data_IF_050031237895
#
_entry.id   IF_050031237895
#
_cell.length_a   1.000
_cell.length_b   1.000
_cell.length_c   1.000
_cell.angle_alpha   90.00
_cell.angle_beta   90.00
_cell.angle_gamma   90.00
#
_symmetry.space_group_name_H-M   'P 1'
#
loop_
_entity.id
_entity.type
_entity.pdbx_description
1 polymer ?
#
# COMPACT_ATOMS: atom_id res chain seq x y z
N UNK A 1 -40.97 29.57 -53.94
CA UNK A 1 -39.91 29.41 -53.23
C UNK A 1 -40.07 29.59 -51.76
N UNK A 2 -39.93 28.73 -50.95
CA UNK A 2 -39.52 28.61 -49.65
C UNK A 2 -38.51 27.99 -48.80
N UNK A 3 -37.33 28.85 -48.30
CA UNK A 3 -36.18 28.43 -48.00
C UNK A 3 -36.46 27.63 -46.49
N UNK A 4 -35.09 26.83 -46.84
CA UNK A 4 -34.48 25.59 -46.47
C UNK A 4 -34.21 25.55 -45.21
N UNK A 5 -34.99 24.65 -44.31
CA UNK A 5 -34.51 24.73 -42.90
C UNK A 5 -33.61 23.46 -42.76
N UNK A 6 -32.38 23.64 -42.53
CA UNK A 6 -31.28 23.20 -41.95
C UNK A 6 -31.70 22.28 -40.40
N UNK A 7 -31.50 21.52 -39.83
CA UNK A 7 -31.53 21.09 -38.54
C UNK A 7 -30.64 21.36 -37.97
N UNK A 8 -29.97 22.55 -37.34
CA UNK A 8 -28.96 22.44 -36.52
C UNK A 8 -29.10 22.03 -34.72
N UNK A 9 -28.51 20.51 -34.89
CA UNK A 9 -28.94 19.83 -33.46
C UNK A 9 -27.02 18.98 -33.49
N UNK A 10 -26.25 19.62 -33.22
CA UNK A 10 -24.91 19.10 -32.37
C UNK A 10 -25.31 18.50 -31.40
N UNK A 11 -25.89 17.81 -30.83
CA UNK A 11 -25.87 16.64 -29.92
C UNK A 11 -24.35 16.20 -29.28
N UNK A 12 -23.53 17.25 -28.78
CA UNK A 12 -22.29 17.12 -27.83
C UNK A 12 -22.78 15.89 -27.24
N UNK A 13 -22.31 14.42 -27.18
CA UNK A 13 -22.15 13.76 -26.47
C UNK A 13 -21.45 13.88 -25.31
N UNK A 14 -21.58 14.14 -24.22
CA UNK A 14 -20.65 14.39 -23.37
C UNK A 14 -19.99 13.01 -22.99
N UNK A 15 -18.96 12.94 -22.73
CA UNK A 15 -18.33 11.51 -22.59
C UNK A 15 -18.33 11.14 -21.34
N UNK A 16 -19.19 9.99 -21.29
CA UNK A 16 -19.48 9.48 -19.64
C UNK A 16 -18.80 9.55 -19.25
N UNK A 17 -18.33 9.85 -17.72
CA UNK A 17 -17.54 9.42 -16.87
C UNK A 17 -17.13 8.20 -16.43
N UNK A 18 -15.68 7.79 -17.06
CA UNK A 18 -15.33 7.06 -17.20
C UNK A 18 -15.60 5.78 -15.46
N UNK A 19 -15.52 4.76 -15.15
CA UNK A 19 -15.35 4.43 -14.15
C UNK A 19 -14.61 5.43 -13.15
N UNK A 20 -14.97 6.00 -11.73
CA UNK A 20 -14.20 6.53 -10.67
C UNK A 20 -12.93 5.58 -10.27
N UNK A 21 -11.69 6.11 -10.44
CA UNK A 21 -10.69 5.49 -10.24
C UNK A 21 -10.25 6.03 -8.61
N UNK A 22 -10.21 5.00 -7.77
CA UNK A 22 -9.39 5.67 -6.85
C UNK A 22 -7.93 5.47 -7.02
N UNK A 23 -7.63 6.49 -5.95
CA UNK A 23 -5.93 6.32 -6.21
C UNK A 23 -5.50 6.29 -4.57
N UNK A 24 -4.22 5.25 -4.47
CA UNK A 24 -3.64 4.68 -3.06
C UNK A 24 -2.26 4.71 -3.26
N UNK A 25 -1.36 5.32 -2.70
CA UNK A 25 0.01 5.58 -2.05
C UNK A 25 0.12 4.28 -0.76
N UNK A 26 0.42 3.43 -0.80
CA UNK A 26 0.38 2.57 0.17
C UNK A 26 2.00 2.12 0.27
N UNK A 27 2.56 2.91 0.50
CA UNK A 27 3.99 2.94 1.08
C UNK A 27 4.72 4.54 1.84
N UNK A 28 4.51 4.81 2.51
CA UNK A 28 4.95 5.66 3.31
C UNK A 28 5.25 5.98 4.55
N UNK A 29 6.63 6.44 4.76
CA UNK A 29 7.15 6.75 5.99
C UNK A 29 6.67 8.00 7.05
N UNK A 30 7.02 7.11 8.29
CA UNK A 30 6.62 8.36 9.04
C UNK A 30 7.73 8.13 9.76
N UNK A 31 7.85 9.38 11.35
CA UNK A 31 9.11 10.10 11.71
C UNK A 31 8.85 8.68 12.83
N UNK A 32 8.57 7.63 12.74
CA UNK A 32 8.76 6.40 13.85
C UNK A 32 9.62 5.35 13.25
N UNK A 33 10.01 5.60 11.83
CA UNK A 33 11.26 4.84 10.60
C UNK A 33 12.34 6.01 10.46
N UNK A 34 12.07 6.46 9.30
CA UNK A 34 13.12 7.33 8.87
C UNK A 34 12.32 8.62 8.08
N UNK A 35 11.00 8.49 8.19
CA UNK A 35 10.57 9.19 7.57
C UNK A 35 10.10 10.87 8.18
N UNK A 36 9.72 12.15 7.99
CA UNK A 36 10.00 13.18 8.25
C UNK A 36 8.83 14.04 9.26
N UNK A 37 7.81 13.03 8.65
CA UNK A 37 6.13 13.40 9.29
C UNK A 37 5.60 12.23 10.58
N UNK A 38 5.08 13.05 11.24
CA UNK A 38 4.44 12.15 12.42
C UNK A 38 2.88 12.07 11.35
N UNK A 39 2.23 11.12 11.98
CA UNK A 39 0.93 9.94 11.58
C UNK A 39 -0.28 11.37 11.12
N UNK A 40 -0.14 12.08 12.33
CA UNK A 40 -1.32 13.07 12.06
C UNK A 40 -0.62 13.97 11.07
N UNK A 41 0.44 13.89 10.96
CA UNK A 41 0.68 15.38 9.68
C UNK A 41 0.86 14.85 8.20
N UNK A 42 0.88 13.06 8.23
CA UNK A 42 0.54 12.16 6.88
C UNK A 42 -0.75 12.58 6.88
N UNK A 43 -1.65 12.15 7.65
CA UNK A 43 -3.23 11.81 7.52
C UNK A 43 -4.20 13.42 7.00
N UNK A 44 -3.28 14.75 7.70
CA UNK A 44 -3.54 15.76 7.29
C UNK A 44 -3.21 16.29 5.60
N UNK A 45 -1.89 16.01 5.51
CA UNK A 45 -1.37 16.27 3.71
C UNK A 45 -1.95 15.37 2.78
N UNK A 46 -2.75 14.10 3.18
CA UNK A 46 -3.59 13.27 2.29
C UNK A 46 -4.55 13.56 2.52
N UNK A 47 -5.41 14.02 3.14
CA UNK A 47 -6.75 15.15 3.17
C UNK A 47 -6.86 16.49 2.41
N UNK A 48 -5.93 16.97 2.79
CA UNK A 48 -5.70 18.44 2.39
C UNK A 48 -5.39 19.21 0.99
N UNK A 49 -4.01 17.98 0.71
CA UNK A 49 -2.77 18.31 -0.06
C UNK A 49 -3.53 17.57 -1.33
N UNK A 50 -3.42 16.50 -1.48
CA UNK A 50 -3.83 15.47 -2.53
C UNK A 50 -4.92 14.60 -2.31
N UNK A 51 -5.77 13.90 -4.05
CA UNK A 51 -6.63 13.49 -4.48
C UNK A 51 -6.26 12.05 -3.91
N UNK A 52 -5.65 11.01 -3.34
CA UNK A 52 -5.53 10.26 -2.67
C UNK A 52 -6.81 9.40 -1.85
N UNK A 53 -7.35 8.75 -1.83
CA UNK A 53 -8.46 7.80 -1.51
C UNK A 53 -8.06 7.13 -0.33
N UNK A 54 -6.72 6.17 -0.44
CA UNK A 54 -6.57 5.33 0.28
C UNK A 54 -4.89 5.69 0.70
N UNK A 55 -4.13 5.63 2.00
CA UNK A 55 -3.07 5.28 2.32
C UNK A 55 -2.37 4.16 3.20
N UNK A 56 -1.31 3.94 3.48
CA UNK A 56 -0.64 3.10 4.14
C UNK A 56 0.76 4.02 4.66
N UNK A 57 1.19 3.94 6.07
CA UNK A 57 1.95 4.23 6.68
C UNK A 57 2.33 2.60 6.44
N UNK A 58 3.89 2.88 6.27
CA UNK A 58 4.62 1.20 6.23
C UNK A 58 6.09 1.30 6.72
N UNK A 59 5.94 1.93 8.12
CA UNK A 59 7.62 2.00 8.91
C UNK A 59 8.15 0.69 8.87
N UNK A 60 9.25 1.06 8.77
CA UNK A 60 10.41 -0.34 8.74
C UNK A 60 10.44 -0.53 10.06
N UNK A 61 10.02 -2.37 10.28
CA UNK A 61 9.93 -2.80 11.45
C UNK A 61 8.80 -2.26 12.14
N UNK A 62 7.80 -1.81 11.94
CA UNK A 62 6.84 -0.67 12.89
C UNK A 62 5.72 -0.49 12.21
N UNK A 63 4.81 -0.92 13.14
CA UNK A 63 3.34 -0.57 12.73
C UNK A 63 2.68 0.70 13.77
N UNK A 64 3.00 1.28 14.68
CA UNK A 64 2.38 2.03 15.78
C UNK A 64 2.05 3.19 14.63
N UNK A 65 2.92 3.95 14.23
CA UNK A 65 2.32 4.89 13.36
C UNK A 65 1.09 4.66 12.57
N UNK A 66 0.82 3.65 11.79
CA UNK A 66 -0.01 3.34 10.95
C UNK A 66 -1.57 3.01 11.86
N UNK A 67 -1.17 2.26 12.97
CA UNK A 67 -2.82 2.25 13.95
C UNK A 67 -2.85 3.90 14.05
N UNK A 68 -2.00 4.35 14.73
CA UNK A 68 -2.27 5.87 15.21
C UNK A 68 -2.79 6.62 14.18
N UNK A 69 -2.17 6.44 12.39
CA UNK A 69 -3.09 6.98 11.74
C UNK A 69 -4.26 6.98 11.29
N UNK A 70 -4.82 5.35 11.31
CA UNK A 70 -5.86 5.01 11.47
C UNK A 70 -7.16 5.22 12.64
N UNK A 71 -6.21 5.31 13.63
CA UNK A 71 -7.16 5.32 14.52
C UNK A 71 -7.94 7.24 14.56
N UNK A 72 -6.51 7.76 14.30
CA UNK A 72 -7.01 9.36 14.24
C UNK A 72 -7.93 10.11 13.11
N UNK A 73 -8.16 9.34 11.81
CA UNK A 73 -9.23 9.24 10.43
C UNK A 73 -10.43 8.48 11.14
N UNK A 74 -10.78 7.63 11.50
CA UNK A 74 -11.48 7.25 12.24
C UNK A 74 -12.24 8.25 13.04
N UNK A 75 -11.65 8.79 13.86
CA UNK A 75 -12.30 9.95 15.24
C UNK A 75 -12.44 11.10 14.39
N UNK A 76 -11.52 11.73 13.77
CA UNK A 76 -12.27 12.72 12.58
C UNK A 76 -13.35 12.73 11.62
N UNK A 77 -13.88 11.13 11.11
CA UNK A 77 -14.41 10.86 9.98
C UNK A 77 -13.50 11.69 9.08
N UNK A 78 -12.16 11.12 8.95
CA UNK A 78 -11.79 11.12 7.55
C UNK A 78 -12.11 10.67 6.24
N UNK A 79 -11.85 11.49 4.79
CA UNK A 79 -12.19 10.84 3.74
C UNK A 79 -11.22 10.02 3.51
N UNK A 80 -9.92 9.86 3.70
CA UNK A 80 -8.76 9.04 3.62
C UNK A 80 -9.19 7.62 3.92
N UNK A 81 -8.91 6.48 3.63
CA UNK A 81 -9.03 5.11 4.19
C UNK A 81 -7.60 5.06 4.62
N UNK A 82 -7.33 4.46 5.53
CA UNK A 82 -5.93 4.30 6.25
C UNK A 82 -5.78 2.71 6.52
N UNK A 83 -4.51 2.26 6.04
CA UNK A 83 -4.49 0.79 6.00
C UNK A 83 -3.06 0.80 6.78
N UNK A 84 -3.03 -0.37 7.91
CA UNK A 84 -1.44 -1.07 8.65
C UNK A 84 -0.88 -1.34 7.70
N UNK A 85 0.56 -0.64 7.39
CA UNK A 85 1.26 -1.14 6.50
C UNK A 85 2.75 -1.43 7.42
N UNK A 86 3.40 -2.43 6.77
CA UNK A 86 4.75 -2.21 7.53
C UNK A 86 5.92 -2.64 6.21
N UNK A 87 6.66 -2.12 6.16
CA UNK A 87 8.20 -2.14 5.18
C UNK A 87 8.83 -3.14 6.13
N UNK A 88 9.20 -4.98 6.45
CA UNK A 88 9.86 -5.38 7.08
C UNK A 88 10.90 -5.79 6.27
N UNK A 89 12.51 -6.01 6.80
CA UNK A 89 13.91 -6.18 6.27
C UNK A 89 13.80 -7.55 6.37
N UNK A 90 13.97 -8.50 5.30
CA UNK A 90 13.79 -10.40 5.37
C UNK A 90 14.97 -10.38 5.19
N UNK A 91 15.70 -11.54 4.79
CA UNK A 91 17.05 -12.13 4.32
C UNK A 91 17.32 -11.96 3.50
N UNK A 92 16.07 -11.80 2.33
CA UNK A 92 16.02 -11.84 1.04
C UNK A 92 16.04 -10.12 0.02
N UNK A 93 15.54 -9.59 1.40
CA UNK A 93 15.30 -8.01 1.29
C UNK A 93 13.94 -7.02 1.44
N UNK A 94 13.70 -6.33 1.08
CA UNK A 94 12.50 -5.79 1.49
C UNK A 94 11.16 -6.35 1.41
N UNK A 95 9.84 -6.57 2.23
CA UNK A 95 8.80 -6.88 1.91
C UNK A 95 7.69 -5.71 2.47
N UNK A 96 6.97 -5.66 1.36
CA UNK A 96 5.87 -4.54 2.22
C UNK A 96 4.45 -5.53 2.44
N UNK A 97 4.30 -5.45 3.75
CA UNK A 97 2.79 -6.38 4.16
C UNK A 97 2.15 -5.07 4.57
N UNK A 98 0.88 -5.54 3.94
CA UNK A 98 -0.58 -4.25 4.37
C UNK A 98 -1.47 -5.05 4.87
N UNK A 99 -2.79 -4.28 5.35
CA UNK A 99 -3.96 -5.04 6.01
C UNK A 99 -3.51 -5.80 7.13
N UNK A 100 -1.90 -5.12 8.02
CA UNK A 100 -1.94 -6.08 9.21
C UNK A 100 -2.30 -6.10 10.43
N UNK A 101 -2.67 -6.80 11.29
CA UNK A 101 -2.98 -6.86 12.46
C UNK A 101 -1.99 -6.41 13.66
N UNK A 102 -0.87 -7.18 13.52
CA UNK A 102 0.28 -7.42 14.42
C UNK A 102 1.84 -7.16 13.25
N UNK A 103 2.62 -6.61 14.09
CA UNK A 103 3.89 -6.40 13.57
C UNK A 103 4.42 -7.98 13.64
N UNK A 104 5.59 -7.72 11.99
CA UNK A 104 6.48 -8.68 11.43
C UNK A 104 7.66 -8.83 11.80
N UNK A 105 8.32 -9.59 12.48
CA UNK A 105 9.77 -10.38 13.02
C UNK A 105 10.01 -10.09 11.83
N UNK A 106 11.88 -8.65 12.14
CA UNK A 106 12.97 -8.52 11.04
C UNK A 106 14.26 -9.67 11.27
N UNK A 107 14.64 -9.90 9.84
CA UNK A 107 15.62 -10.68 9.42
C UNK A 107 15.27 -12.08 9.70
N UNK A 108 13.97 -12.06 9.28
CA UNK A 108 13.52 -13.94 9.34
C UNK A 108 13.69 -14.50 7.60
N UNK A 109 13.10 -15.65 7.72
CA UNK A 109 13.71 -15.93 6.32
C UNK A 109 12.32 -15.59 5.32
N UNK A 110 12.56 -14.95 4.19
CA UNK A 110 11.34 -15.07 3.28
C UNK A 110 10.09 -15.71 3.40
N UNK A 111 10.17 -17.05 3.20
CA UNK A 111 8.64 -17.79 3.53
C UNK A 111 8.51 -17.81 4.73
N UNK A 112 8.90 -17.29 6.09
CA UNK A 112 8.08 -17.06 6.83
C UNK A 112 7.28 -16.45 6.83
N UNK A 113 8.19 -15.25 6.70
CA UNK A 113 7.09 -13.75 6.62
C UNK A 113 6.19 -13.60 5.59
N UNK A 114 6.52 -13.86 4.76
CA UNK A 114 5.29 -14.06 3.69
C UNK A 114 4.49 -14.85 4.00
N UNK A 115 4.20 -15.77 5.06
CA UNK A 115 2.98 -16.33 5.15
C UNK A 115 2.43 -16.07 6.44
N UNK A 116 3.51 -15.88 7.63
CA UNK A 116 2.89 -14.42 8.63
C UNK A 116 1.74 -13.13 7.97
N UNK A 117 2.13 -12.78 6.81
CA UNK A 117 0.83 -11.83 6.44
C UNK A 117 -0.24 -12.44 5.82
N UNK A 118 0.15 -13.44 5.05
CA UNK A 118 -1.38 -14.00 4.63
C UNK A 118 -2.08 -14.86 6.28
N UNK A 119 -1.16 -15.12 6.78
CA UNK A 119 -2.45 -15.73 8.19
C UNK A 119 -2.67 -14.77 9.14
N UNK A 120 -2.34 -13.52 9.00
CA UNK A 120 -3.25 -11.95 9.43
C UNK A 120 -4.06 -11.79 8.11
N UNK A 121 -4.55 -12.22 6.95
CA UNK A 121 -5.46 -12.09 5.84
C UNK A 121 -4.55 -10.41 5.06
N UNK A 122 -3.40 -10.37 5.36
CA UNK A 122 -2.52 -8.97 4.79
C UNK A 122 -2.00 -9.53 3.34
N UNK A 123 -1.34 -8.69 2.87
CA UNK A 123 -1.37 -8.73 1.49
C UNK A 123 0.30 -8.38 1.11
N UNK A 124 1.02 -9.38 0.73
CA UNK A 124 2.21 -9.51 0.33
C UNK A 124 2.93 -8.68 -0.64
N UNK A 125 3.64 -7.22 -0.70
CA UNK A 125 4.03 -7.02 -2.04
C UNK A 125 5.51 -7.10 -2.13
N UNK A 126 6.21 -6.95 -3.08
CA UNK A 126 7.44 -6.92 -3.35
C UNK A 126 7.85 -5.18 -3.77
N UNK A 127 8.29 -4.31 -2.75
CA UNK A 127 8.62 -3.02 -2.70
C UNK A 127 9.69 -3.05 -3.87
N UNK A 128 9.87 -1.69 -4.62
CA UNK A 128 11.06 -1.16 -5.40
C UNK A 128 12.10 -2.72 -5.79
N UNK A 129 11.71 -3.71 -6.63
CA UNK A 129 12.36 -4.84 -6.97
C UNK A 129 13.41 -4.22 -7.67
N UNK A 130 14.71 -5.32 -7.81
CA UNK A 130 16.22 -5.44 -8.38
C UNK A 130 16.95 -3.80 -7.70
N UNK A 131 16.30 -2.88 -6.94
CA UNK A 131 16.86 -1.88 -6.21
C UNK A 131 18.38 -2.34 -5.90
N UNK A 132 19.14 -1.83 -6.25
CA UNK A 132 20.61 -2.21 -5.55
C UNK A 132 20.85 -1.05 -4.60
N UNK A 133 20.24 0.12 -3.82
CA UNK A 133 20.29 1.13 -3.15
C UNK A 133 19.23 0.74 -1.32
N UNK A 134 18.51 0.14 -1.75
CA UNK A 134 17.54 -0.02 -0.75
C UNK A 134 16.80 -1.58 -0.78
N UNK A 135 17.79 -2.22 -0.41
CA UNK A 135 17.91 -3.46 -0.02
C UNK A 135 16.49 -4.20 -1.45
N UNK A 136 16.28 -4.21 -2.24
CA UNK A 136 15.68 -4.66 -3.48
C UNK A 136 15.48 -6.46 -3.52
N UNK A 137 14.14 -6.75 -3.14
CA UNK A 137 13.99 -8.26 -3.66
C UNK A 137 14.78 -8.71 -5.04
N UNK A 138 15.64 -9.77 -5.07
CA UNK A 138 16.38 -10.37 -6.44
C UNK A 138 14.89 -11.44 -6.83
N UNK A 139 15.53 -11.65 -8.78
CA UNK A 139 14.69 -12.43 -8.95
C UNK A 139 14.22 -13.92 -8.35
N UNK A 140 15.65 -13.98 -8.21
CA UNK A 140 15.89 -15.35 -7.56
C UNK A 140 14.43 -15.75 -6.14
N UNK A 141 14.58 -14.76 -5.07
CA UNK A 141 13.87 -14.77 -4.14
C UNK A 141 12.38 -14.26 -4.49
N UNK A 142 12.33 -14.28 -5.82
CA UNK A 142 10.89 -13.77 -6.20
C UNK A 142 10.10 -14.99 -6.72
N UNK A 143 10.78 -15.10 -7.14
CA UNK A 143 10.48 -16.69 -8.15
C UNK A 143 10.48 -17.93 -7.26
N UNK A 144 11.27 -18.34 -6.33
CA UNK A 144 11.09 -19.19 -5.26
C UNK A 144 9.63 -19.21 -4.26
N UNK A 145 9.21 -18.03 -4.01
CA UNK A 145 7.83 -17.99 -3.35
C UNK A 145 6.59 -17.92 -4.51
N UNK A 146 6.75 -17.40 -5.77
CA UNK A 146 5.77 -17.64 -6.88
C UNK A 146 5.87 -19.40 -7.08
N UNK A 147 6.83 -20.04 -7.46
CA UNK A 147 6.92 -21.65 -7.26
C UNK A 147 6.52 -22.28 -6.32
N UNK A 148 6.28 -21.51 -5.09
CA UNK A 148 6.14 -22.68 -4.37
C UNK A 148 4.73 -23.48 -4.20
N UNK A 149 4.71 -24.68 -3.14
CA UNK A 149 3.47 -25.27 -3.59
C UNK A 149 2.70 -24.98 -2.14
N UNK A 150 3.05 -24.65 -1.37
CA UNK A 150 2.33 -23.83 0.05
C UNK A 150 1.34 -22.90 -0.46
N UNK A 151 0.41 -23.12 0.17
CA UNK A 151 -0.95 -22.01 -0.60
C UNK A 151 -0.59 -20.88 -0.07
N UNK A 152 0.23 -20.46 1.37
CA UNK A 152 0.18 -19.35 1.87
C UNK A 152 1.64 -18.47 1.43
N UNK A 153 2.26 -19.21 0.44
CA UNK A 153 3.84 -18.82 0.28
C UNK A 153 3.05 -17.85 -1.70
N UNK A 154 2.49 -16.96 -1.92
CA UNK A 154 2.27 -16.26 -3.17
C UNK A 154 2.52 -14.95 -3.00
N UNK A 155 2.36 -13.83 -4.27
CA UNK A 155 2.44 -12.54 -4.26
C UNK A 155 1.11 -12.16 -4.90
N UNK A 156 0.63 -11.09 -3.51
CA UNK A 156 -0.46 -10.59 -4.50
C UNK A 156 0.02 -9.32 -5.69
N UNK A 157 1.07 -8.53 -5.37
CA UNK A 157 1.38 -7.81 -6.56
C UNK A 157 2.95 -7.26 -6.35
N UNK A 158 3.88 -6.84 -7.42
CA UNK A 158 4.97 -5.88 -7.30
C UNK A 158 4.80 -4.63 -7.51
N UNK A 159 5.84 -3.82 -6.93
CA UNK A 159 5.71 -2.45 -7.17
C UNK A 159 6.79 -2.06 -8.31
N UNK A 160 6.01 -1.70 -9.15
CA UNK A 160 6.62 -1.57 -10.41
C UNK A 160 6.73 0.37 -10.46
N UNK A 161 5.92 0.82 -9.73
CA UNK A 161 5.71 2.40 -10.19
C UNK A 161 6.63 3.25 -8.76
N UNK A 162 7.72 3.31 -8.24
CA UNK A 162 8.12 3.89 -7.44
C UNK A 162 9.09 5.00 -8.46
N UNK A 163 8.33 6.24 -7.50
CA UNK A 163 9.52 8.02 -8.33
C UNK A 163 11.00 8.00 -7.76
N UNK A 164 11.49 7.15 -6.71
CA UNK A 164 12.98 7.11 -6.57
C UNK A 164 13.97 7.18 -7.56
N UNK A 165 15.25 6.86 -7.36
CA UNK A 165 16.14 6.44 -8.83
C UNK A 165 16.17 5.03 -8.31
N UNK A 166 15.98 4.62 -7.11
CA UNK A 166 15.99 3.36 -6.61
C UNK A 166 14.87 2.53 -7.32
N UNK A 167 13.77 2.55 -7.55
CA UNK A 167 12.74 2.63 -8.18
C UNK A 167 12.68 2.23 -9.68
N UNK A 168 13.27 3.83 -9.98
CA UNK A 168 13.26 3.92 -11.29
C UNK A 168 14.62 2.17 -12.13
N UNK A 169 15.14 2.31 -11.16
CA UNK A 169 16.51 1.39 -11.80
C UNK A 169 15.69 -0.01 -11.98
N UNK A 170 15.02 -0.52 -11.26
CA UNK A 170 14.26 -1.95 -11.39
C UNK A 170 13.16 -1.78 -12.14
N UNK A 171 12.33 -0.65 -12.74
CA UNK A 171 11.28 -0.53 -13.50
C UNK A 171 10.96 -1.73 -14.79
N UNK A 172 11.78 -1.08 -15.59
CA UNK A 172 11.42 -2.42 -16.42
C UNK A 172 11.45 -3.43 -16.38
N UNK A 173 12.56 -3.84 -15.51
CA UNK A 173 12.62 -5.58 -15.17
C UNK A 173 11.55 -6.07 -14.26
N UNK A 174 11.04 -5.10 -13.46
CA UNK A 174 9.60 -5.41 -12.75
C UNK A 174 8.67 -5.42 -13.39
N UNK A 175 8.12 -4.43 -14.22
CA UNK A 175 6.98 -4.33 -15.52
C UNK A 175 7.34 -5.94 -15.88
N UNK A 176 8.33 -6.03 -16.97
CA UNK A 176 8.57 -7.49 -17.66
C UNK A 176 8.39 -8.66 -16.58
N UNK A 177 9.02 -9.14 -15.66
CA UNK A 177 8.70 -10.22 -14.14
C UNK A 177 7.32 -10.31 -14.37
N UNK A 178 6.43 -9.04 -13.66
CA UNK A 178 5.03 -9.07 -13.69
C UNK A 178 4.05 -9.48 -14.29
N UNK A 179 4.21 -9.15 -15.97
CA UNK A 179 3.65 -9.66 -16.49
C UNK A 179 3.99 -11.17 -17.07
N UNK A 180 5.58 -11.59 -16.69
CA UNK A 180 5.80 -13.09 -16.77
C UNK A 180 4.70 -14.09 -15.75
N UNK A 181 4.59 -13.40 -14.87
CA UNK A 181 4.18 -13.87 -13.40
C UNK A 181 2.44 -14.05 -13.37
N UNK A 182 1.83 -12.85 -14.16
CA UNK A 182 0.43 -13.11 -14.23
C UNK A 182 0.79 -12.02 -12.94
N UNK A 183 1.24 -11.39 -12.24
CA UNK A 183 1.13 -10.76 -11.28
C UNK A 183 0.56 -8.89 -11.87
N UNK A 184 -0.15 -8.63 -10.79
CA UNK A 184 -0.61 -7.24 -10.49
C UNK A 184 0.61 -6.23 -10.25
N UNK A 185 0.63 -5.02 -10.45
CA UNK A 185 1.46 -3.77 -11.01
C UNK A 185 0.88 -3.05 -9.84
N UNK A 186 1.85 -2.82 -8.64
CA UNK A 186 1.16 -1.36 -7.97
C UNK A 186 2.35 -0.21 -8.54
N UNK A 187 2.11 1.04 -7.82
CA UNK A 187 2.30 2.49 -7.48
C UNK A 187 2.61 2.69 -6.19
N UNK A 188 3.67 2.95 -5.67
CA UNK A 188 3.48 3.87 -4.47
C UNK A 188 4.63 4.98 -4.43
N UNK A 189 5.05 5.82 -3.40
CA UNK A 189 5.63 6.55 -3.47
C UNK A 189 7.53 6.26 -2.48
N UNK A 190 7.14 5.65 -1.63
CA UNK A 190 8.39 5.49 -0.81
C UNK A 190 8.64 6.70 -0.23
N UNK A 191 7.05 7.27 0.16
CA UNK A 191 7.50 8.73 0.53
C UNK A 191 8.07 8.97 1.92
N UNK A 192 9.00 9.43 2.07
CA UNK A 192 10.09 10.52 3.32
C UNK A 192 9.54 11.15 3.61
N UNK A 193 9.13 12.20 3.09
CA UNK A 193 8.12 13.44 3.63
C UNK A 193 7.15 14.20 2.40
N UNK A 194 6.32 15.13 3.33
CA UNK A 194 5.21 15.18 3.13
C UNK A 194 5.15 15.72 1.28
N UNK A 195 5.94 15.99 0.86
CA UNK A 195 6.09 16.91 -0.77
C UNK A 195 5.76 15.51 -1.51
N UNK A 196 6.91 14.39 -0.99
CA UNK A 196 6.69 13.10 -1.89
C UNK A 196 5.28 12.03 -1.81
N UNK A 197 4.32 12.20 -0.96
CA UNK A 197 2.96 11.50 -0.74
C UNK A 197 2.11 11.43 -2.05
N UNK A 198 1.91 10.60 -2.59
CA UNK A 198 0.96 10.18 -3.85
C UNK A 198 2.18 10.63 -5.15
N UNK A 199 3.71 10.89 -5.10
CA UNK A 199 4.35 10.56 -6.23
C UNK A 199 4.24 9.50 -7.13
N UNK A 200 4.21 8.43 -6.31
CA UNK A 200 3.88 7.44 -7.01
C UNK A 200 2.27 6.63 -6.03
N UNK A 201 1.45 6.37 -7.00
CA UNK A 201 0.38 5.81 -6.24
C UNK A 201 -0.14 4.69 -7.32
N UNK A 202 -1.54 3.99 -6.54
CA UNK A 202 -1.47 2.86 -7.77
C UNK A 202 -3.46 3.53 -7.84
N UNK A 203 -3.86 3.32 -9.23
CA UNK A 203 -5.30 3.31 -9.81
C UNK A 203 -6.13 2.20 -9.87
N UNK A 204 -7.31 2.07 -8.70
CA UNK A 204 -8.02 0.84 -8.76
C UNK A 204 -9.70 1.19 -8.96
N UNK A 205 -10.72 0.48 -9.57
CA UNK A 205 -12.18 0.44 -9.14
C UNK A 205 -12.35 0.62 -8.31
N UNK A 206 -13.18 1.50 -7.63
CA UNK A 206 -13.61 2.22 -5.88
C UNK A 206 -12.94 3.47 -5.74
N UNK A 207 -12.81 3.27 -4.26
CA UNK A 207 -12.42 3.95 -3.67
C UNK A 207 -11.93 3.71 -1.94
N UNK A 208 -12.39 2.68 -1.79
CA UNK A 208 -12.10 2.39 -0.65
C UNK A 208 -10.70 1.71 -0.10
N UNK A 209 -10.07 1.04 1.25
CA UNK A 209 -9.33 0.62 1.15
C UNK A 209 -9.60 -1.19 0.71
N UNK A 210 -11.11 -1.66 1.02
CA UNK A 210 -11.56 -2.54 0.66
C UNK A 210 -11.57 -3.12 -0.66
N UNK A 211 -11.78 -1.93 -1.58
CA UNK A 211 -11.73 -1.81 -3.14
C UNK A 211 -10.10 -1.99 -3.83
N UNK A 212 -9.46 -1.24 -2.63
CA UNK A 212 -8.39 -1.69 -3.18
C UNK A 212 -7.55 -3.14 -3.22
N UNK A 213 -8.31 -3.93 -2.77
CA UNK A 213 -8.01 -5.20 -2.34
C UNK A 213 -8.56 -6.32 -2.81
N UNK A 214 -9.62 -5.94 -2.98
CA UNK A 214 -10.29 -6.45 -4.15
C UNK A 214 -9.70 -6.07 -6.18
N UNK A 215 -9.29 -4.92 -6.10
CA UNK A 215 -8.59 -4.64 -6.85
C UNK A 215 -7.13 -5.36 -7.24
N UNK A 216 -6.27 -5.87 -6.04
CA UNK A 216 -5.28 -6.51 -6.42
C UNK A 216 -5.61 -8.10 -6.74
N UNK A 217 -6.96 -8.72 -6.11
CA UNK A 217 -6.78 -10.00 -6.65
C UNK A 217 -7.59 -9.71 -7.58
N UNK A 218 -8.19 -9.19 -8.41
CA UNK A 218 -8.66 -9.21 -9.53
C UNK A 218 -7.73 -8.59 -10.77
N UNK A 219 -6.66 -8.30 -10.32
CA UNK A 219 -5.46 -7.67 -11.06
C UNK A 219 -6.21 -6.57 -11.84
N UNK A 220 -7.04 -5.76 -11.11
CA UNK A 220 -7.69 -4.93 -12.54
C UNK A 220 -6.86 -2.93 -11.87
N UNK A 221 -6.06 -3.19 -11.11
CA UNK A 221 -4.66 -2.31 -10.45
C UNK A 221 -3.87 -2.00 -11.82
N UNK A 222 -3.76 -0.27 -11.67
CA UNK A 222 -2.53 0.19 -12.80
C UNK A 222 -1.73 0.97 -11.78
N UNK A 223 -0.45 0.94 -11.91
CA UNK A 223 0.61 2.03 -11.28
C UNK A 223 0.93 2.99 -12.17
N UNK A 224 0.97 4.17 -11.27
CA UNK A 224 1.88 5.46 -11.98
C UNK A 224 3.16 6.12 -11.07
N UNK A 225 3.78 6.76 -11.78
CA UNK A 225 4.18 8.11 -11.03
C UNK A 225 5.12 8.89 -11.73
N UNK A 226 5.49 10.13 -10.41
CA UNK A 226 5.95 11.42 -11.33
C UNK A 226 8.02 10.98 -10.77
N UNK A 227 8.09 10.65 -11.25
CA UNK A 227 9.73 10.63 -11.16
C UNK A 227 10.80 11.75 -10.52
N UNK A 228 11.77 11.58 -9.52
CA UNK A 228 11.87 12.61 -8.80
C UNK A 228 13.35 12.93 -10.07
N UNK A 229 13.94 14.33 -9.95
CA UNK A 229 14.89 14.96 -10.86
C UNK A 229 15.74 14.38 -9.61
N UNK A 230 17.05 14.60 -9.91
CA UNK A 230 18.62 14.69 -9.33
C UNK A 230 18.33 15.63 -7.86
N UNK A 231 18.00 16.92 -8.36
CA UNK A 231 17.91 18.05 -7.37
C UNK A 231 16.83 17.70 -6.40
N UNK A 232 15.60 16.95 -6.81
CA UNK A 232 14.48 16.60 -5.79
C UNK A 232 14.97 15.60 -4.85
N UNK A 233 15.60 14.90 -5.46
CA UNK A 233 16.12 13.29 -4.53
C UNK A 233 16.92 14.38 -3.42
N UNK A 234 18.31 14.42 -3.99
CA UNK A 234 18.86 15.34 -3.46
C UNK A 234 18.59 15.83 -2.33
N UNK A 235 17.92 16.52 -2.28
CA UNK A 235 16.30 17.50 -0.95
C UNK A 235 16.11 16.59 -0.22
N UNK A 236 15.27 15.37 -0.42
CA UNK A 236 15.07 14.54 0.39
C UNK A 236 15.83 14.01 1.08
N UNK A 237 16.67 13.38 0.75
CA UNK A 237 17.70 12.51 1.36
C UNK A 237 18.74 13.02 2.51
N UNK A 238 18.92 14.78 2.03
CA UNK A 238 19.38 15.48 3.27
C UNK A 238 18.45 15.89 3.98
N UNK A 239 17.27 15.61 3.85
CA UNK A 239 15.84 16.24 5.15
C UNK A 239 15.90 14.56 6.07
N UNK A 240 16.34 13.61 5.36
CA UNK A 240 16.43 12.33 6.00
C UNK A 240 17.61 12.21 6.76
N UNK A 241 19.09 12.57 6.55
CA UNK A 241 20.19 12.26 7.07
C UNK A 241 20.10 13.34 7.95
N UNK A 242 19.48 14.47 7.73
CA UNK A 242 19.48 15.90 8.97
C UNK A 242 18.52 15.03 9.90
N UNK A 243 17.52 14.39 10.08
CA UNK A 243 16.31 14.33 11.21
C UNK A 243 17.31 12.75 11.34
N UNK A 244 17.89 12.17 11.08
CA UNK A 244 18.35 10.70 11.61
C UNK A 244 19.84 11.45 12.53
N UNK A 245 20.37 12.25 12.39
CA UNK A 245 21.88 13.02 12.83
C UNK A 245 21.05 13.65 14.20
N UNK A 246 19.82 14.42 14.16
CA UNK A 246 19.16 15.12 14.54
C UNK A 246 18.25 13.92 16.17
N UNK A 247 17.89 12.84 15.68
CA UNK A 247 17.66 11.66 16.34
C UNK A 247 18.77 11.12 17.32
N UNK A 248 19.76 11.17 16.60
CA UNK A 248 21.15 10.14 17.15
C UNK A 248 21.89 11.15 18.50
N UNK A 249 21.71 12.43 17.85
CA UNK A 249 22.00 13.56 18.82
C UNK A 249 20.96 13.72 20.29
N UNK A 250 20.05 13.55 20.16
CA UNK A 250 18.65 13.37 20.93
C UNK A 250 19.17 12.31 21.76
N UNK A 251 19.46 10.61 21.25
CA UNK A 251 19.44 9.69 22.07
C UNK A 251 20.83 9.89 23.04
N UNK A 252 21.96 10.24 22.29
CA UNK A 252 23.43 10.62 22.70
C UNK A 252 22.77 11.57 24.43
N UNK A 253 22.30 12.56 23.77
CA UNK A 253 21.71 13.62 25.04
C UNK A 253 21.33 12.88 26.35
N UNK A 254 20.40 12.31 26.07
CA UNK A 254 19.31 11.54 26.90
C UNK A 254 19.82 10.28 27.77
N UNK A 255 21.00 9.22 27.29
CA UNK A 255 21.99 8.45 27.32
C UNK A 255 23.00 8.71 28.38
N UNK A 256 23.84 9.94 27.90
CA UNK A 256 24.90 10.56 28.47
C UNK A 256 24.48 11.44 29.59
N UNK A 257 23.61 11.88 29.13
CA UNK A 257 23.14 13.21 30.57
C UNK A 257 22.22 12.60 31.66
N UNK A 258 21.94 11.47 31.53
CA UNK A 258 20.63 10.73 32.74
C UNK A 258 21.17 9.72 33.00
N UNK A 259 21.28 9.45 34.08
CA UNK A 259 21.20 7.85 35.37
C UNK A 259 19.89 7.37 34.77
N UNK A 260 19.87 6.42 34.34
CA UNK A 260 19.50 4.85 34.32
C UNK A 260 17.63 5.20 33.44
N UNK A 261 16.90 4.40 33.40
CA UNK A 261 15.46 4.24 32.92
C UNK A 261 15.36 4.67 32.39
N UNK A 262 14.93 4.10 30.54
CA UNK A 262 14.24 4.44 29.71
C UNK A 262 12.72 4.73 29.48
N UNK A 263 12.28 5.94 29.86
CA UNK A 263 11.15 6.26 29.84
C UNK A 263 10.27 5.99 28.62
N UNK A 264 9.29 4.66 28.81
CA UNK A 264 8.68 4.55 27.59
C UNK A 264 8.28 5.61 26.29
N UNK A 265 8.52 5.24 25.04
CA UNK A 265 8.55 5.91 23.91
C UNK A 265 6.66 5.70 23.98
N UNK A 266 5.67 6.18 24.94
CA UNK A 266 4.18 6.13 24.42
C UNK A 266 4.01 5.05 22.81
N UNK A 267 4.16 3.68 23.73
CA UNK A 267 3.61 2.42 22.84
C UNK A 267 2.01 2.55 23.41
N UNK A 268 1.62 2.58 21.87
CA UNK A 268 -0.07 2.21 22.33
C UNK A 268 0.00 1.13 23.23
N UNK A 269 -0.76 1.53 24.26
CA UNK A 269 -1.41 0.77 25.05
C UNK A 269 -1.86 -0.87 24.50
N UNK A 270 -1.72 -1.97 25.51
CA UNK A 270 -2.09 -3.67 24.50
C UNK A 270 -3.40 -3.34 24.28
N UNK A 271 -4.17 -2.35 24.73
CA UNK A 271 -5.81 -2.18 24.35
C UNK A 271 -5.99 -1.57 23.07
N UNK A 272 -4.91 -0.84 22.38
CA UNK A 272 -5.33 -0.23 20.83
C UNK A 272 -5.26 -1.11 20.27
N UNK A 273 -4.09 -2.32 20.41
CA UNK A 273 -3.66 -3.27 19.40
C UNK A 273 -4.64 -4.38 19.62
N UNK A 274 -5.49 -4.69 20.64
CA UNK A 274 -6.57 -5.58 20.47
C UNK A 274 -7.58 -4.86 20.13
N UNK A 275 -8.04 -3.81 19.88
CA UNK A 275 -8.67 -2.83 19.38
C UNK A 275 -8.74 -3.08 17.65
N UNK A 276 -8.00 -2.94 17.80
CA UNK A 276 -7.37 -2.76 16.04
C UNK A 276 -7.10 -4.31 15.72
N UNK A 277 -7.10 -5.53 16.84
CA UNK A 277 -7.45 -6.64 16.04
C UNK A 277 -8.69 -7.10 16.21
N UNK A 278 -9.63 -7.00 16.89
CA UNK A 278 -10.79 -7.06 17.09
C UNK A 278 -11.68 -6.40 16.00
N UNK A 279 -11.51 -5.28 15.47
CA UNK A 279 -12.20 -4.88 13.96
C UNK A 279 -11.40 -5.06 12.82
N UNK A 280 -9.85 -5.82 13.14
CA UNK A 280 -9.90 -6.66 11.67
C UNK A 280 -10.77 -8.14 11.70
N UNK A 281 -10.62 -8.42 12.97
CA UNK A 281 -11.69 -10.03 12.83
C UNK A 281 -12.93 -9.58 12.34
N UNK A 282 -13.51 -8.69 12.90
CA UNK A 282 -14.90 -8.10 12.52
C UNK A 282 -14.74 -8.25 10.76
N UNK A 283 -13.88 -7.31 10.16
CA UNK A 283 -14.15 -7.79 8.50
C UNK A 283 -13.77 -8.72 8.41
N UNK A 284 -12.54 -9.63 8.89
CA UNK A 284 -12.38 -10.65 8.05
C UNK A 284 -13.75 -11.79 8.47
N UNK A 285 -14.66 -11.43 9.18
CA UNK A 285 -15.76 -11.98 9.22
C UNK A 285 -16.75 -12.05 8.01
N UNK A 286 -16.93 -10.42 8.21
CA UNK A 286 -17.64 -10.10 6.78
C UNK A 286 -17.12 -10.82 5.28
N UNK A 287 -15.36 -10.65 5.20
CA UNK A 287 -15.37 -11.37 4.08
C UNK A 287 -15.70 -12.56 3.37
N UNK A 288 -15.44 -13.61 4.78
CA UNK A 288 -15.99 -14.95 4.73
C UNK A 288 -17.07 -15.43 4.57
N UNK A 289 -18.33 -14.19 4.86
CA UNK A 289 -19.75 -14.93 4.58
C UNK A 289 -19.72 -15.31 3.27
N UNK A 290 -19.98 -16.74 2.69
CA UNK A 290 -20.15 -17.31 1.63
C UNK A 290 -20.86 -16.53 0.79
N UNK A 291 -20.98 -15.87 -0.03
CA UNK A 291 -21.80 -15.61 -1.56
C UNK A 291 -22.72 -16.78 -1.87
N UNK A 292 -23.74 -16.46 -1.42
CA UNK A 292 -25.28 -18.27 -2.18
C UNK A 292 -25.17 -17.08 -3.37
N UNK A 293 -24.78 -17.84 -4.26
CA UNK A 293 -24.60 -17.80 -5.60
C UNK A 293 -25.72 -18.41 -6.12
N UNK A 294 -26.95 -17.40 -6.28
CA UNK A 294 -28.34 -17.53 -6.96
C UNK A 294 -28.28 -17.77 -8.15
N UNK A 295 -27.87 -19.34 -8.45
CA UNK A 295 -28.25 -20.39 -9.45
C UNK A 295 -29.71 -20.14 -10.12
N UNK A 296 -30.50 -19.12 -10.91
CA UNK A 296 -31.70 -19.50 -11.25
C UNK A 296 -31.36 -20.46 -12.23
N UNK A 297 -32.03 -21.66 -12.30
CA UNK A 297 -32.20 -22.85 -12.93
C UNK A 297 -33.33 -22.50 -13.40
N UNK A 298 -32.57 -22.18 -15.19
CA UNK A 298 -33.18 -22.52 -16.01
C UNK A 298 -33.53 -24.47 -16.33
N UNK A 299 -34.52 -24.95 -16.24
CA UNK A 299 -34.50 -26.09 -16.92
C UNK A 299 -35.86 -26.08 -17.37
N UNK A 300 -35.77 -26.02 -18.87
CA UNK A 300 -36.82 -25.67 -20.28
C UNK A 300 -37.58 -27.11 -20.07
N UNK A 301 -38.40 -27.39 -20.40
CA UNK A 301 -39.66 -28.38 -20.82
C UNK A 301 -38.90 -28.64 -22.41
N UNK A 302 -38.75 -30.06 -22.63
CA UNK A 302 -38.76 -30.61 -23.97
C UNK A 302 -40.05 -31.70 -23.97
N UNK A 303 -41.12 -31.72 -24.39
CA UNK A 303 -42.09 -32.80 -24.87
C UNK A 303 -41.12 -33.63 -25.39
N UNK A 304 -41.41 -34.73 -25.74
CA UNK A 304 -41.76 -35.96 -25.84
C UNK A 304 -42.85 -36.64 -26.72
N UNK A 305 -43.32 -36.35 -27.83
CA UNK A 305 -44.44 -36.96 -28.48
C UNK A 305 -43.86 -37.84 -29.48
N UNK A 306 -44.23 -39.13 -28.93
CA UNK A 306 -44.72 -40.56 -29.93
C UNK A 306 -44.51 -42.05 -29.40
#
# INVERSE_FOLDING_TARGET
MRPDQTPSGTDRVTPGAGPNLGQADMHIHSIASDGCASALRILEHAECDTDLDVIAIADHERIEAAVECRRLALERGSRIDVVIGEEVTTRSGHLLGLFLQTRLKRDQRLEITVGEIHEQGGLAIVPHPFSAFTKGMRKHAIMRIHNSADPLLYWDALEGYNPSTAGRYGRSATIRLAGQLGLPLVGNSDGHTLDTIGDGRTHFPGSTAEDYRLAIAEGTTSGSCIDWGFVRETRIYSRQVRKQARDVARWGRRHVLRDGTPRDLGVPSDQLLMQAAQEAEYLSRRVRAPQTSKTAGRHGAEESSA
#
